data_IF_062523346457
#
_entry.id   IF_062523346457
#
_cell.length_a   1.000
_cell.length_b   1.000
_cell.length_c   1.000
_cell.angle_alpha   90.00
_cell.angle_beta   90.00
_cell.angle_gamma   90.00
#
_symmetry.space_group_name_H-M   'P 1'
#
loop_
_entity.id
_entity.type
_entity.pdbx_description
1 polymer ?
#
# COMPACT_ATOMS: atom_id res chain seq x y z
N UNK A 1 28.15 -15.65 -22.48
CA UNK A 1 26.74 -14.94 -23.22
C UNK A 1 26.12 -13.71 -22.09
N UNK A 2 26.82 -12.13 -22.73
CA UNK A 2 26.21 -11.24 -21.93
C UNK A 2 24.94 -11.13 -22.49
N UNK A 3 23.91 -11.09 -21.43
CA UNK A 3 22.69 -10.77 -20.85
C UNK A 3 22.41 -9.28 -21.95
N UNK A 4 21.46 -8.95 -23.12
CA UNK A 4 21.30 -8.28 -23.08
C UNK A 4 19.71 -7.08 -22.42
N UNK A 5 19.70 -7.93 -20.92
CA UNK A 5 19.02 -7.20 -20.12
C UNK A 5 19.56 -6.02 -19.13
N UNK A 6 19.05 -5.35 -18.91
CA UNK A 6 19.65 -4.40 -17.64
C UNK A 6 19.92 -5.55 -16.19
N UNK A 7 21.65 -5.60 -15.89
CA UNK A 7 21.61 -6.26 -14.54
C UNK A 7 21.01 -5.34 -13.47
N UNK A 8 20.29 -4.21 -13.11
CA UNK A 8 19.28 -3.70 -12.61
C UNK A 8 18.61 -4.72 -12.23
N UNK A 9 17.77 -4.75 -13.06
CA UNK A 9 16.28 -5.19 -13.23
C UNK A 9 16.58 -6.74 -13.22
N UNK A 10 17.73 -7.24 -14.10
CA UNK A 10 17.60 -8.85 -13.64
C UNK A 10 18.01 -9.43 -12.00
N UNK A 11 18.34 -8.15 -11.26
CA UNK A 11 18.69 -8.43 -9.52
C UNK A 11 17.08 -8.09 -8.89
N UNK A 12 16.12 -7.15 -9.64
CA UNK A 12 14.45 -7.62 -8.70
C UNK A 12 14.30 -8.17 -8.87
N UNK A 13 13.38 -8.89 -7.66
CA UNK A 13 12.48 -10.06 -7.63
C UNK A 13 11.40 -10.05 -8.64
N UNK A 14 10.98 -11.31 -8.77
CA UNK A 14 10.41 -11.50 -9.75
C UNK A 14 8.89 -11.08 -9.08
N UNK A 15 7.83 -10.12 -9.56
CA UNK A 15 6.55 -9.63 -8.88
C UNK A 15 5.52 -11.16 -8.93
N UNK A 16 5.58 -11.55 -7.09
CA UNK A 16 4.51 -12.91 -7.29
C UNK A 16 3.58 -13.02 -7.58
N UNK A 17 2.58 -11.63 -7.23
CA UNK A 17 1.34 -11.60 -7.55
C UNK A 17 0.73 -12.04 -8.73
N UNK A 18 1.34 -11.59 -9.98
CA UNK A 18 0.99 -11.68 -11.02
C UNK A 18 1.04 -13.46 -11.21
N UNK A 19 2.23 -13.95 -10.86
CA UNK A 19 2.70 -15.69 -10.66
C UNK A 19 1.56 -16.54 -9.94
N UNK A 20 1.20 -16.07 -9.09
CA UNK A 20 0.10 -16.34 -8.38
C UNK A 20 -1.29 -16.03 -8.87
N UNK A 21 -1.52 -15.07 -9.29
CA UNK A 21 -2.72 -14.56 -9.87
C UNK A 21 -3.01 -15.66 -11.22
N UNK A 22 -2.13 -16.19 -11.76
CA UNK A 22 -1.84 -17.03 -13.27
C UNK A 22 -2.21 -18.03 -12.86
N UNK A 23 -1.79 -18.75 -11.97
CA UNK A 23 -2.00 -20.02 -11.11
C UNK A 23 -3.72 -19.76 -10.85
N UNK A 24 -4.02 -18.98 -9.93
CA UNK A 24 -5.81 -19.07 -9.68
C UNK A 24 -6.30 -18.76 -11.02
N UNK A 25 -6.13 -17.81 -11.78
CA UNK A 25 -6.47 -17.87 -13.26
C UNK A 25 -7.23 -19.72 -13.79
N UNK A 26 -6.07 -20.03 -13.94
CA UNK A 26 -5.62 -21.31 -14.33
C UNK A 26 -6.27 -22.55 -14.00
N UNK A 27 -6.78 -22.52 -12.50
CA UNK A 27 -7.36 -23.25 -11.90
C UNK A 27 -9.12 -22.65 -11.66
N UNK A 28 -9.58 -23.30 -12.45
CA UNK A 28 -11.50 -23.17 -12.04
C UNK A 28 -12.22 -23.23 -10.90
N UNK A 29 -12.36 -22.10 -10.65
CA UNK A 29 -13.23 -22.27 -9.35
C UNK A 29 -12.59 -21.58 -7.94
N UNK A 30 -11.38 -21.61 -8.15
CA UNK A 30 -10.31 -20.62 -7.11
C UNK A 30 -10.60 -19.36 -6.38
N UNK A 31 -11.00 -18.92 -5.25
CA UNK A 31 -11.57 -18.10 -4.73
C UNK A 31 -10.05 -17.02 -4.63
N UNK A 32 -9.99 -16.47 -4.82
CA UNK A 32 -9.05 -15.15 -3.96
C UNK A 32 -9.26 -14.48 -3.00
N UNK A 33 -8.12 -15.16 -1.50
CA UNK A 33 -7.67 -14.15 -0.54
C UNK A 33 -5.98 -13.89 -0.90
N UNK A 34 -5.71 -13.35 -2.25
CA UNK A 34 -4.54 -12.93 -2.65
C UNK A 34 -4.93 -11.31 -2.89
N UNK A 35 -5.77 -11.38 -3.60
CA UNK A 35 -5.57 -9.74 -4.20
C UNK A 35 -5.66 -8.70 -3.24
N UNK A 36 -4.83 -8.03 -3.30
CA UNK A 36 -5.06 -6.40 -2.29
C UNK A 36 -5.63 -5.58 -3.07
N UNK A 37 -7.21 -5.64 -3.56
CA UNK A 37 -8.33 -5.07 -3.75
C UNK A 37 -9.18 -5.02 -3.10
N UNK A 38 -10.51 -4.03 -3.37
CA UNK A 38 -11.78 -3.78 -2.75
C UNK A 38 -13.03 -4.94 -3.84
N UNK A 39 -13.64 -4.84 -3.06
CA UNK A 39 -15.01 -6.12 -3.96
C UNK A 39 -15.90 -4.69 -4.29
N UNK A 40 -16.03 -3.21 -3.91
CA UNK A 40 -17.01 -2.72 -4.50
C UNK A 40 -16.44 -1.00 -5.24
N UNK A 41 -17.07 -0.83 -6.24
CA UNK A 41 -17.00 0.21 -7.58
C UNK A 41 -16.68 1.64 -6.78
N UNK A 42 -16.31 2.79 -7.59
CA UNK A 42 -16.22 4.06 -7.44
C UNK A 42 -17.62 4.35 -7.20
N UNK A 43 -17.79 5.50 -5.91
CA UNK A 43 -18.75 5.94 -5.92
C UNK A 43 -19.50 6.46 -7.43
N UNK A 44 -20.71 6.55 -7.56
CA UNK A 44 -21.53 7.01 -8.25
C UNK A 44 -21.16 8.57 -8.97
N UNK A 45 -20.51 9.60 -8.12
CA UNK A 45 -20.56 10.65 -8.85
C UNK A 45 -19.22 10.75 -9.25
N UNK A 46 -18.65 9.67 -9.05
CA UNK A 46 -17.02 9.58 -10.17
C UNK A 46 -17.89 9.29 -11.23
N UNK A 47 -18.65 8.36 -11.79
CA UNK A 47 -18.97 7.67 -12.97
C UNK A 47 -19.67 9.36 -13.75
N UNK A 48 -20.75 10.14 -13.07
CA UNK A 48 -21.51 10.79 -13.23
C UNK A 48 -20.31 12.20 -13.93
N UNK A 49 -19.40 12.25 -13.05
CA UNK A 49 -18.63 13.28 -13.47
C UNK A 49 -17.56 13.30 -14.53
N UNK A 50 -17.54 12.14 -15.14
CA UNK A 50 -17.55 11.80 -16.19
C UNK A 50 -18.10 11.56 -17.78
N UNK A 51 -19.17 11.31 -17.50
CA UNK A 51 -20.26 11.14 -18.11
C UNK A 51 -20.47 11.54 -19.42
N UNK A 52 -19.78 12.98 -19.55
CA UNK A 52 -19.96 13.99 -20.87
C UNK A 52 -18.49 14.20 -21.29
N UNK A 53 -17.20 13.56 -21.22
CA UNK A 53 -15.84 13.71 -20.83
C UNK A 53 -15.51 13.25 -22.60
N UNK A 54 -14.68 14.49 -23.19
CA UNK A 54 -14.34 14.30 -24.46
C UNK A 54 -15.50 14.89 -25.05
N UNK A 55 -16.07 15.75 -24.76
CA UNK A 55 -16.99 16.85 -25.53
C UNK A 55 -16.17 18.42 -25.97
N UNK A 56 -15.32 18.71 -25.11
CA UNK A 56 -14.41 19.64 -24.96
C UNK A 56 -13.18 19.39 -25.79
N UNK A 57 -12.94 20.34 -26.46
CA UNK A 57 -11.76 20.04 -26.78
C UNK A 57 -10.46 19.98 -25.91
N UNK A 58 -9.93 20.98 -25.02
CA UNK A 58 -9.55 20.98 -23.90
C UNK A 58 -8.98 19.83 -22.98
N UNK A 59 -9.96 18.98 -23.16
CA UNK A 59 -10.05 17.57 -22.55
C UNK A 59 -9.37 16.27 -23.55
N UNK A 60 -8.83 16.78 -24.52
CA UNK A 60 -7.77 16.04 -25.07
C UNK A 60 -6.56 16.66 -25.24
N UNK A 61 -6.57 17.19 -24.58
CA UNK A 61 -4.97 18.30 -24.43
C UNK A 61 -4.02 17.81 -23.22
N UNK A 62 -2.64 17.71 -22.89
CA UNK A 62 -1.66 17.44 -22.03
C UNK A 62 -2.60 18.38 -21.08
N UNK A 63 -3.15 17.82 -19.62
CA UNK A 63 -3.52 18.94 -18.28
C UNK A 63 -1.95 19.17 -17.32
N UNK A 64 -2.17 19.73 -16.32
CA UNK A 64 -1.30 20.32 -15.65
C UNK A 64 -0.40 19.28 -14.87
N UNK A 65 0.77 19.13 -15.13
CA UNK A 65 2.04 18.13 -14.34
C UNK A 65 1.86 18.07 -12.88
N UNK A 66 1.47 19.15 -11.92
CA UNK A 66 0.99 18.59 -10.28
C UNK A 66 -0.89 17.87 -10.78
N UNK A 67 -1.72 18.46 -11.39
CA UNK A 67 -2.62 17.53 -11.75
C UNK A 67 -4.03 18.67 -11.55
N UNK A 68 -4.96 18.40 -12.29
CA UNK A 68 -5.98 19.41 -11.98
C UNK A 68 -6.53 20.36 -11.02
N UNK A 69 -6.68 21.79 -10.78
CA UNK A 69 -6.52 22.78 -9.90
C UNK A 69 -7.76 22.62 -8.99
N UNK A 70 -9.19 22.10 -9.47
CA UNK A 70 -9.99 21.60 -8.66
C UNK A 70 -9.57 20.20 -7.56
N UNK A 71 -9.47 20.05 -8.32
CA UNK A 71 -8.96 17.92 -7.66
C UNK A 71 -7.92 18.71 -6.58
N UNK A 72 -6.74 19.13 -6.61
CA UNK A 72 -6.07 20.00 -5.79
C UNK A 72 -6.36 20.71 -4.89
N UNK A 73 -7.65 21.07 -5.17
CA UNK A 73 -8.30 22.08 -3.94
C UNK A 73 -8.89 21.19 -3.27
N UNK A 74 -9.82 19.98 -3.62
CA UNK A 74 -10.64 19.14 -2.99
C UNK A 74 -9.29 18.33 -2.50
N UNK A 75 -8.37 17.83 -2.58
CA UNK A 75 -7.30 16.98 -1.68
C UNK A 75 -6.83 17.76 -0.49
N UNK A 76 -6.72 19.29 -0.99
CA UNK A 76 -5.90 20.34 0.03
C UNK A 76 -7.36 20.19 1.24
N UNK A 77 -8.61 19.89 0.96
CA UNK A 77 -9.41 20.31 2.06
C UNK A 77 -9.59 18.95 2.64
N UNK A 78 -9.44 18.00 1.73
CA UNK A 78 -8.94 16.82 2.64
C UNK A 78 -8.10 16.86 3.64
N UNK A 79 -7.02 16.89 3.42
CA UNK A 79 -5.81 16.90 4.56
C UNK A 79 -6.37 17.88 5.48
N UNK A 80 -6.71 18.89 5.23
CA UNK A 80 -7.08 20.06 6.60
C UNK A 80 -8.03 18.95 7.68
N UNK A 81 -8.82 19.05 7.16
CA UNK A 81 -10.31 18.59 7.68
C UNK A 81 -10.19 17.01 8.21
N UNK A 82 -9.06 15.53 7.47
CA UNK A 82 -9.06 14.38 7.55
C UNK A 82 -7.99 14.06 8.02
N UNK A 83 -7.01 14.55 7.91
CA UNK A 83 -5.64 14.58 8.26
C UNK A 83 -4.75 15.42 9.44
N UNK A 84 -5.89 16.61 9.43
CA UNK A 84 -4.88 17.54 10.14
C UNK A 84 -3.60 18.15 9.50
N UNK A 85 -3.50 18.23 8.35
CA UNK A 85 -2.24 18.68 7.85
C UNK A 85 -2.46 19.73 7.24
N UNK A 86 -1.54 21.00 7.32
CA UNK A 86 -1.58 22.18 6.79
C UNK A 86 -0.91 22.10 5.34
N UNK A 87 -1.89 22.29 4.53
CA UNK A 87 -1.71 22.06 3.06
C UNK A 87 -0.91 23.00 2.65
N UNK A 88 -0.97 24.37 3.43
CA UNK A 88 -0.49 25.42 2.87
C UNK A 88 1.50 25.13 2.80
N UNK A 89 1.69 24.88 4.02
CA UNK A 89 3.10 24.35 4.14
C UNK A 89 3.82 23.13 3.51
N UNK A 90 3.27 22.55 2.50
CA UNK A 90 3.36 21.34 1.36
C UNK A 90 3.01 21.99 -0.10
N UNK A 91 3.53 21.17 -1.04
CA UNK A 91 3.24 21.14 -2.42
C UNK A 91 2.77 19.60 -2.43
N UNK A 92 1.70 19.57 -3.37
CA UNK A 92 0.76 18.60 -3.87
C UNK A 92 0.95 18.00 -4.96
N UNK A 93 0.99 16.64 -5.60
CA UNK A 93 0.85 16.75 -6.57
C UNK A 93 -0.07 14.98 -7.29
N UNK A 94 -0.72 15.07 -7.97
CA UNK A 94 -1.52 13.85 -8.22
C UNK A 94 -0.95 13.13 -9.34
N UNK A 95 -0.83 11.48 -8.84
CA UNK A 95 -0.18 10.66 -9.48
C UNK A 95 -0.41 9.49 -10.15
N UNK A 96 -0.15 8.71 -10.49
CA UNK A 96 -1.19 7.60 -11.30
C UNK A 96 -1.02 6.06 -10.30
N UNK A 97 -1.31 6.81 -8.89
CA UNK A 97 -1.09 5.67 -7.87
C UNK A 97 -0.08 6.17 -7.30
N UNK A 98 -0.41 5.50 -5.80
CA UNK A 98 0.69 5.44 -4.62
C UNK A 98 1.95 4.85 -5.33
N UNK A 99 1.90 3.99 -5.71
CA UNK A 99 3.63 2.83 -6.58
C UNK A 99 3.66 3.98 -7.48
N UNK A 100 3.32 5.02 -8.45
CA UNK A 100 4.09 5.75 -9.20
C UNK A 100 4.73 7.11 -8.09
N UNK A 101 3.75 7.59 -7.34
CA UNK A 101 4.69 8.37 -6.37
C UNK A 101 5.79 8.19 -5.53
N UNK A 102 5.53 7.05 -4.95
CA UNK A 102 6.75 6.16 -4.54
C UNK A 102 8.38 6.49 -5.13
N UNK A 103 7.95 5.65 -6.56
CA UNK A 103 9.12 5.65 -7.64
C UNK A 103 9.39 6.87 -7.98
N UNK A 104 8.70 8.07 -7.89
CA UNK A 104 9.08 9.06 -8.38
C UNK A 104 10.31 10.08 -7.37
N UNK A 105 9.46 10.21 -6.28
CA UNK A 105 10.15 10.45 -4.59
C UNK A 105 11.41 9.74 -5.11
N UNK A 106 11.56 8.51 -5.43
CA UNK A 106 12.66 7.64 -5.08
C UNK A 106 13.32 8.44 -5.56
N UNK A 107 13.06 8.62 -7.28
CA UNK A 107 14.04 9.36 -8.47
C UNK A 107 14.14 10.52 -7.91
N UNK A 108 13.56 11.14 -7.40
CA UNK A 108 14.15 12.72 -7.03
C UNK A 108 15.00 13.11 -5.77
N UNK A 109 15.28 12.23 -4.78
CA UNK A 109 15.73 12.31 -3.38
C UNK A 109 17.23 11.23 -3.25
N UNK A 110 17.04 10.02 -4.10
CA UNK A 110 18.35 9.66 -4.20
C UNK A 110 19.18 9.16 -5.23
N UNK A 111 20.24 8.67 -5.03
CA UNK A 111 21.49 8.13 -6.02
C UNK A 111 21.50 6.38 -5.76
N UNK A 112 22.48 6.47 -6.85
CA UNK A 112 22.91 4.43 -6.65
C UNK A 112 23.57 4.19 -5.50
N UNK A 113 23.30 3.40 -4.78
CA UNK A 113 23.81 2.83 -3.36
C UNK A 113 23.64 3.56 -1.96
N UNK A 114 22.62 4.49 -1.71
CA UNK A 114 21.80 5.11 -0.68
C UNK A 114 20.97 4.11 -0.28
N UNK A 115 20.53 3.93 0.80
CA UNK A 115 19.86 3.13 1.57
C UNK A 115 18.56 3.74 1.95
N UNK A 116 17.50 3.12 1.96
CA UNK A 116 16.51 3.30 2.30
C UNK A 116 15.70 2.31 3.11
N UNK A 117 15.52 2.62 4.19
CA UNK A 117 14.84 1.68 5.45
C UNK A 117 13.51 1.46 5.68
N UNK A 118 13.40 0.11 5.75
CA UNK A 118 11.92 -0.28 5.59
C UNK A 118 11.38 -1.51 6.70
N UNK A 119 10.78 -1.40 7.69
CA UNK A 119 9.80 -2.03 8.61
C UNK A 119 9.55 -3.39 7.97
N UNK A 120 9.98 -4.59 8.32
CA UNK A 120 9.55 -5.80 7.55
C UNK A 120 8.67 -6.08 9.03
N UNK A 121 7.17 -6.87 7.81
CA UNK A 121 7.24 -6.92 6.34
C UNK A 121 6.70 -5.70 5.80
N UNK A 122 7.40 -5.75 4.85
CA UNK A 122 7.16 -4.17 3.91
C UNK A 122 6.59 -4.86 2.75
N UNK A 123 6.34 -3.87 1.88
CA UNK A 123 5.23 -3.71 0.95
C UNK A 123 5.97 -4.09 0.13
N UNK A 124 6.13 -5.28 -0.95
CA UNK A 124 7.27 -5.75 -1.98
C UNK A 124 7.65 -4.84 -3.21
N UNK A 125 6.35 -4.12 -3.52
CA UNK A 125 6.65 -3.07 -4.22
C UNK A 125 7.63 -1.67 -4.22
N UNK A 126 7.69 -1.36 -2.97
CA UNK A 126 8.86 -0.56 -2.06
C UNK A 126 9.97 -1.16 -2.40
N UNK A 127 10.25 -2.28 -2.21
CA UNK A 127 11.21 -3.14 -2.23
C UNK A 127 11.72 -3.00 -3.57
N UNK A 128 11.32 -3.63 -4.35
CA UNK A 128 11.35 -3.44 -5.95
C UNK A 128 11.46 -2.06 -6.63
N UNK A 129 11.08 -1.11 -5.91
CA UNK A 129 11.42 -0.19 -6.74
C UNK A 129 12.66 1.23 -6.06
N UNK A 130 13.05 0.38 -4.80
CA UNK A 130 14.29 0.67 -4.48
C UNK A 130 15.33 0.16 -5.22
N UNK A 131 15.62 -1.43 -5.26
CA UNK A 131 16.36 -1.92 -6.55
C UNK A 131 16.63 -1.16 -7.62
N UNK A 132 15.61 -1.34 -8.30
CA UNK A 132 15.56 -0.96 -9.43
C UNK A 132 16.21 0.46 -10.00
N UNK A 133 16.37 1.41 -8.36
CA UNK A 133 17.00 2.14 -8.95
C UNK A 133 18.75 2.24 -8.55
N UNK A 134 19.12 0.78 -7.92
CA UNK A 134 20.63 0.42 -7.52
C UNK A 134 20.94 1.23 -5.92
N UNK A 135 19.85 1.41 -5.31
CA UNK A 135 19.37 1.49 -3.97
C UNK A 135 19.28 0.15 -3.20
N UNK A 136 19.63 0.28 -1.71
CA UNK A 136 19.87 -0.39 -0.96
C UNK A 136 18.64 -0.45 0.11
N UNK A 137 17.47 -1.14 -0.27
CA UNK A 137 16.43 -1.19 1.38
C UNK A 137 17.20 -2.42 2.21
N UNK A 138 17.14 -1.48 3.51
CA UNK A 138 17.37 -2.26 4.71
C UNK A 138 16.37 -2.01 5.49
N UNK A 139 15.84 -3.90 5.35
CA UNK A 139 14.75 -3.89 6.16
C UNK A 139 15.44 -4.49 7.89
N UNK A 140 14.03 -3.72 8.41
CA UNK A 140 14.00 -3.52 10.68
C UNK A 140 12.61 -4.33 10.38
N UNK A 141 13.36 -5.11 10.94
CA UNK A 141 11.98 -5.85 12.11
C UNK A 141 11.24 -5.44 13.03
N UNK A 142 10.02 -5.71 12.36
CA UNK A 142 9.10 -5.12 13.17
C UNK A 142 8.84 -6.16 14.61
N UNK A 143 8.37 -5.47 15.78
CA UNK A 143 8.03 -7.07 17.10
C UNK A 143 7.25 -7.75 16.83
N UNK A 144 6.48 -8.40 17.14
CA UNK A 144 5.79 -9.62 17.59
C UNK A 144 4.20 -9.37 17.06
N UNK A 145 3.89 -8.01 17.38
CA UNK A 145 2.66 -7.62 16.87
C UNK A 145 2.60 -6.24 16.01
N UNK A 146 3.67 -6.45 14.84
CA UNK A 146 4.01 -5.69 14.03
C UNK A 146 4.23 -4.12 13.94
N UNK A 147 4.63 -3.93 15.05
CA UNK A 147 4.84 -2.67 15.33
C UNK A 147 6.16 -2.20 15.56
N UNK A 148 6.57 -0.84 15.34
CA UNK A 148 7.84 -0.18 15.01
C UNK A 148 8.98 -0.74 16.54
N UNK A 149 10.11 -0.94 15.85
CA UNK A 149 11.42 -1.16 17.02
C UNK A 149 12.05 0.02 16.47
N UNK A 150 11.59 1.00 17.22
CA UNK A 150 12.39 2.30 17.39
C UNK A 150 13.91 2.34 17.50
N UNK A 151 14.70 1.48 18.37
CA UNK A 151 15.51 1.66 18.56
C UNK A 151 16.55 0.40 17.27
N UNK A 152 15.81 -0.31 17.10
CA UNK A 152 16.52 -0.93 16.15
C UNK A 152 16.44 -0.40 14.46
N UNK A 153 15.58 0.75 14.28
CA UNK A 153 15.72 1.35 12.79
C UNK A 153 16.98 2.56 13.72
N UNK A 154 16.81 3.30 14.57
CA UNK A 154 17.71 3.85 14.97
C UNK A 154 19.60 3.42 14.68
N UNK A 155 19.48 1.91 14.69
CA UNK A 155 21.16 1.26 14.66
C UNK A 155 20.70 1.21 13.52
N UNK A 156 20.00 1.21 12.63
CA UNK A 156 20.25 0.84 11.20
C UNK A 156 20.67 1.87 10.09
N UNK A 157 20.84 3.25 10.80
CA UNK A 157 21.16 4.67 9.80
C UNK A 157 22.50 4.44 9.93
N UNK A 158 22.80 4.91 8.50
CA UNK A 158 24.28 4.84 8.10
C UNK A 158 24.42 6.57 7.55
N UNK A 159 25.50 6.68 7.44
CA UNK A 159 25.75 8.08 6.11
C UNK A 159 25.27 7.47 5.05
N UNK A 160 25.04 6.25 4.67
CA UNK A 160 24.09 6.47 3.44
C UNK A 160 22.44 6.27 3.69
N UNK A 161 22.18 6.42 4.73
CA UNK A 161 21.08 6.54 4.43
C UNK A 161 20.21 7.81 4.21
N UNK A 162 19.05 7.93 3.01
CA UNK A 162 18.32 8.87 2.34
C UNK A 162 16.83 8.54 3.36
N UNK A 163 16.13 7.71 3.55
CA UNK A 163 14.78 7.86 4.24
C UNK A 163 14.63 7.01 5.11
N UNK A 164 13.71 6.87 5.79
CA UNK A 164 12.45 5.75 6.47
C UNK A 164 11.31 5.89 6.13
N UNK A 165 11.12 4.59 5.50
CA UNK A 165 9.74 4.25 5.11
C UNK A 165 8.56 3.79 6.13
N UNK A 166 7.40 4.36 6.31
CA UNK A 166 6.71 3.58 7.02
C UNK A 166 5.30 3.19 6.18
N UNK A 167 4.30 2.26 6.32
CA UNK A 167 2.99 2.06 5.87
C UNK A 167 2.25 1.60 7.02
N UNK A 168 1.10 2.86 6.99
CA UNK A 168 -0.02 2.63 8.09
C UNK A 168 -1.41 3.12 7.78
N UNK A 169 -1.89 2.21 8.06
CA UNK A 169 -1.81 0.95 7.78
C UNK A 169 -1.64 -0.09 7.15
N UNK A 170 -0.79 -1.19 8.00
CA UNK A 170 0.41 -1.58 7.04
C UNK A 170 -0.27 -2.68 6.06
N UNK A 171 0.63 -3.30 5.10
CA UNK A 171 0.23 -3.98 3.96
C UNK A 171 1.70 -4.95 4.09
N UNK A 172 1.45 -6.10 4.53
CA UNK A 172 1.32 -7.16 4.48
C UNK A 172 0.53 -6.96 5.96
N UNK A 173 0.82 -6.84 7.03
CA UNK A 173 0.59 -7.33 8.39
C UNK A 173 -0.93 -6.71 8.57
N UNK A 174 -1.52 -5.27 8.10
CA UNK A 174 -2.63 -4.67 8.79
C UNK A 174 -1.85 -4.17 10.02
N UNK A 175 -1.27 -4.16 10.70
CA UNK A 175 -1.00 -3.12 11.69
C UNK A 175 -1.36 -1.99 11.74
N UNK A 176 -1.77 -1.17 12.82
CA UNK A 176 -1.58 0.59 12.58
C UNK A 176 -0.88 0.29 13.67
N UNK A 177 0.35 1.72 13.28
CA UNK A 177 1.45 2.08 13.70
C UNK A 177 0.93 3.01 14.89
N UNK A 178 1.34 3.12 15.97
CA UNK A 178 0.90 3.78 16.89
C UNK A 178 1.53 5.17 16.99
N UNK A 179 0.40 6.42 17.27
CA UNK A 179 1.04 7.90 16.61
C UNK A 179 2.47 8.14 17.09
N UNK A 180 3.14 7.40 18.87
CA UNK A 180 4.08 7.73 19.32
C UNK A 180 5.11 6.89 18.54
N UNK A 181 5.27 5.88 17.78
CA UNK A 181 6.21 5.70 17.02
C UNK A 181 6.56 6.37 15.92
N UNK A 182 5.13 6.49 15.23
CA UNK A 182 5.14 7.25 13.88
C UNK A 182 5.96 8.51 14.32
N UNK A 183 5.84 9.70 15.73
CA UNK A 183 6.48 10.64 15.79
C UNK A 183 7.99 10.23 16.13
N UNK A 184 8.03 9.26 17.14
CA UNK A 184 9.66 8.63 16.99
C UNK A 184 10.39 8.33 15.68
N UNK A 185 9.87 8.06 14.72
CA UNK A 185 10.33 7.93 13.61
C UNK A 185 10.87 9.33 12.69
N UNK A 186 9.33 10.04 12.77
CA UNK A 186 9.43 11.39 12.01
C UNK A 186 10.87 12.08 12.93
N UNK A 187 10.41 12.46 14.31
CA UNK A 187 11.90 12.86 14.66
C UNK A 187 13.73 12.14 14.26
N UNK A 188 13.39 10.79 14.76
CA UNK A 188 14.52 9.98 13.93
C UNK A 188 15.41 10.98 12.46
N UNK A 189 14.10 11.31 11.27
CA UNK A 189 14.50 11.49 10.30
C UNK A 189 14.59 13.22 10.50
N UNK A 190 14.38 13.83 11.01
CA UNK A 190 14.68 15.43 11.51
C UNK A 190 15.86 15.65 12.00
N UNK A 191 16.64 14.38 12.64
CA UNK A 191 17.71 14.73 13.82
C UNK A 191 19.06 14.08 12.91
N UNK A 192 18.22 12.98 12.22
CA UNK A 192 19.63 12.43 10.44
C UNK A 192 19.49 13.26 9.52
N UNK A 193 18.87 14.67 9.32
CA UNK A 193 18.35 14.88 7.41
C UNK A 193 17.57 13.84 7.02
N UNK A 194 16.97 12.98 7.22
CA UNK A 194 16.57 12.33 6.57
C UNK A 194 15.37 12.31 5.99
N UNK A 195 14.71 11.75 4.90
CA UNK A 195 13.34 11.94 4.43
C UNK A 195 12.50 10.52 5.40
N UNK A 196 11.15 11.16 6.14
CA UNK A 196 10.27 10.23 6.40
C UNK A 196 9.09 9.75 5.25
N UNK A 197 9.30 8.90 4.78
CA UNK A 197 8.20 8.78 3.36
C UNK A 197 7.26 7.88 4.03
N UNK A 198 5.86 8.82 4.47
CA UNK A 198 4.64 7.59 4.89
C UNK A 198 3.65 7.38 4.00
N UNK A 199 3.23 6.02 3.45
CA UNK A 199 2.57 5.63 2.18
C UNK A 199 1.28 5.22 3.49
N UNK A 200 0.21 5.67 3.01
CA UNK A 200 -1.00 5.93 4.00
C UNK A 200 -2.14 5.84 2.82
N UNK A 201 -2.29 4.91 1.68
CA UNK A 201 -2.77 4.35 1.15
C UNK A 201 -4.23 3.96 1.57
N UNK A 202 -4.37 2.86 3.20
CA UNK A 202 -5.19 2.64 3.88
C UNK A 202 -5.67 3.10 5.41
N UNK A 203 -5.65 4.42 5.09
CA UNK A 203 -6.08 5.61 5.96
C UNK A 203 -6.88 5.56 6.53
N UNK A 204 -8.03 4.61 5.50
CA UNK A 204 -9.72 4.89 5.97
C UNK A 204 -9.89 3.60 6.34
N UNK A 205 -9.01 2.21 6.76
CA UNK A 205 -9.23 1.06 6.85
C UNK A 205 -8.44 0.63 8.14
N UNK A 206 -9.02 1.24 9.49
CA UNK A 206 -9.13 1.17 10.68
C UNK A 206 -10.26 0.64 11.67
N UNK A 207 -9.78 -0.07 12.45
CA UNK A 207 -10.86 -1.11 12.65
C UNK A 207 -10.69 -0.61 14.78
N UNK A 208 -11.59 -1.29 14.99
CA UNK A 208 -11.54 -0.99 16.70
C UNK A 208 -11.18 0.34 17.49
N UNK A 209 -10.23 0.24 18.29
CA UNK A 209 -9.74 1.62 18.83
C UNK A 209 -8.44 2.26 18.48
N UNK A 210 -7.86 1.42 17.21
CA UNK A 210 -6.98 2.08 16.42
C UNK A 210 -7.16 3.52 15.93
N UNK A 211 -6.48 4.25 16.02
CA UNK A 211 -6.43 5.86 15.29
C UNK A 211 -5.80 5.70 13.70
N UNK A 212 -5.92 6.13 12.56
CA UNK A 212 -4.86 6.67 11.97
C UNK A 212 -4.28 8.05 12.51
N UNK A 213 -2.77 7.95 12.17
CA UNK A 213 -2.59 9.29 12.49
C UNK A 213 -1.34 9.57 11.13
N UNK A 214 -0.82 10.88 10.97
CA UNK A 214 -0.78 11.28 9.31
C UNK A 214 0.49 12.07 10.23
N UNK A 215 2.06 11.57 9.60
CA UNK A 215 2.80 11.97 10.15
C UNK A 215 3.41 13.84 9.77
N UNK A 216 2.66 13.90 8.58
CA UNK A 216 2.90 15.28 7.71
C UNK A 216 1.85 16.41 8.42
N UNK A 217 1.04 15.98 9.43
CA UNK A 217 0.73 16.43 10.25
C UNK A 217 0.89 17.62 11.18
N UNK A 218 2.31 16.77 11.88
CA UNK A 218 3.51 17.43 12.63
C UNK A 218 4.03 18.90 12.24
N UNK A 219 4.05 19.91 13.32
CA UNK A 219 4.51 21.16 12.87
C UNK A 219 5.69 21.47 11.56
N UNK A 220 7.00 20.64 11.75
CA UNK A 220 8.29 20.89 11.73
C UNK A 220 7.90 20.00 10.40
N UNK A 221 7.63 19.09 10.30
CA UNK A 221 7.45 17.95 9.59
C UNK A 221 7.39 18.15 7.66
N UNK A 222 6.94 18.97 7.66
CA UNK A 222 6.59 20.01 6.05
C UNK A 222 8.55 20.16 5.38
N UNK A 223 9.08 20.23 6.11
CA UNK A 223 10.86 20.27 5.77
C UNK A 223 11.42 18.76 5.17
N UNK A 224 10.48 17.73 5.30
CA UNK A 224 11.45 16.60 5.12
C UNK A 224 10.22 14.96 5.13
N UNK A 225 8.82 15.47 5.56
CA UNK A 225 7.90 14.23 5.03
C UNK A 225 7.12 14.45 4.09
N UNK A 226 7.40 13.19 3.63
CA UNK A 226 6.13 12.88 2.31
C UNK A 226 5.30 11.81 2.49
N UNK A 227 3.87 12.39 2.14
CA UNK A 227 2.80 11.23 2.66
C UNK A 227 2.25 11.23 1.12
N UNK A 228 1.87 9.74 0.86
CA UNK A 228 1.46 9.01 -0.16
C UNK A 228 -0.12 8.79 0.14
N UNK A 229 -0.86 8.92 -0.65
CA UNK A 229 -2.28 8.76 -0.64
C UNK A 229 -2.68 8.05 -1.91
N UNK A 230 -3.69 7.25 -1.76
CA UNK A 230 -4.30 6.42 -2.90
C UNK A 230 -5.98 6.34 -2.80
N UNK A 231 -6.49 6.57 -4.22
CA UNK A 231 -7.80 6.78 -4.17
C UNK A 231 -8.36 4.98 -4.63
N UNK A 232 -7.23 3.92 -4.94
CA UNK A 232 -7.69 2.72 -5.57
C UNK A 232 -7.84 1.56 -4.51
N UNK A 233 -8.14 1.95 -3.25
CA UNK A 233 -8.74 1.40 -2.11
C UNK A 233 -9.78 2.03 -1.32
N UNK A 234 -9.99 3.11 -1.11
CA UNK A 234 -10.68 4.47 -0.27
C UNK A 234 -12.25 4.01 -1.11
N UNK A 235 -11.76 4.47 -2.54
CA UNK A 235 -12.87 4.85 -3.35
C UNK A 235 -13.26 3.53 -4.27
N UNK A 236 -12.49 2.21 -4.22
CA UNK A 236 -12.46 1.46 -5.45
C UNK A 236 -11.35 2.18 -6.88
N UNK A 237 -10.89 2.67 -6.80
CA UNK A 237 -10.31 3.40 -8.47
C UNK A 237 -9.33 2.02 -8.51
N UNK A 238 -8.64 1.04 -8.32
CA UNK A 238 -7.80 0.49 -8.37
C UNK A 238 -7.37 0.25 -10.15
N UNK A 239 -8.05 0.04 -10.74
CA UNK A 239 -7.69 0.42 -12.50
C UNK A 239 -7.64 1.89 -12.81
N UNK A 240 -8.36 2.57 -12.30
CA UNK A 240 -7.86 4.10 -12.60
C UNK A 240 -6.98 4.97 -12.53
N UNK A 241 -6.30 4.43 -11.39
CA UNK A 241 -4.55 4.90 -11.50
C UNK A 241 -4.51 6.36 -10.82
N UNK A 242 -5.78 6.67 -9.87
CA UNK A 242 -5.25 8.01 -8.94
C UNK A 242 -4.60 7.67 -7.54
N UNK A 243 -3.97 8.71 -7.53
CA UNK A 243 -2.93 8.67 -6.28
C UNK A 243 -2.43 10.39 -6.22
N UNK A 244 -1.65 10.70 -5.13
CA UNK A 244 -1.27 11.88 -4.57
C UNK A 244 -0.26 11.89 -3.59
N UNK A 245 0.80 12.68 -3.61
CA UNK A 245 1.24 12.81 -2.87
C UNK A 245 1.43 14.14 -2.05
N UNK A 246 1.63 14.60 -0.95
CA UNK A 246 1.99 15.73 -0.11
C UNK A 246 3.76 15.71 -0.06
N UNK A 247 4.11 16.68 -0.19
CA UNK A 247 6.13 16.89 -0.32
C UNK A 247 5.94 18.14 0.52
N UNK A 248 7.73 18.12 1.10
CA UNK A 248 8.38 19.60 0.90
C UNK A 248 8.52 19.93 -0.19
N UNK A 249 8.39 21.42 -0.12
CA UNK A 249 8.04 22.23 -1.23
C UNK A 249 9.32 22.81 -2.34
N UNK A 250 10.45 22.05 -1.68
CA UNK A 250 11.72 22.83 -2.02
C UNK A 250 12.31 21.74 -2.99
N UNK A 251 10.92 20.18 -2.94
CA UNK A 251 11.03 19.15 -3.75
C UNK A 251 10.47 18.91 -5.37
N UNK A 252 9.73 20.58 -5.35
CA UNK A 252 8.66 20.23 -6.50
C UNK A 252 9.60 20.55 -7.60
N UNK A 253 11.08 21.09 -7.93
CA UNK A 253 11.51 21.24 -9.32
C UNK A 253 11.96 19.83 -9.94
N UNK A 254 12.58 18.78 -8.70
CA UNK A 254 13.04 17.56 -9.05
C UNK A 254 11.69 17.28 -9.46
N UNK A 255 10.72 16.63 -8.61
CA UNK A 255 9.33 16.13 -9.08
C UNK A 255 8.86 16.32 -10.32
N UNK A 256 8.58 17.71 -10.29
CA UNK A 256 8.17 18.02 -11.60
C UNK A 256 8.76 17.92 -12.77
N UNK A 257 10.50 17.42 -13.34
CA UNK A 257 11.42 16.84 -13.59
C UNK A 257 11.14 15.30 -14.73
N UNK A 258 10.82 14.68 -12.65
CA UNK A 258 10.43 13.22 -13.07
C UNK A 258 9.05 12.94 -13.75
N UNK A 259 8.12 13.52 -12.67
CA UNK A 259 6.65 13.44 -13.47
C UNK A 259 6.54 13.96 -15.19
N UNK A 260 6.82 14.87 -15.37
CA UNK A 260 7.10 15.65 -16.83
C UNK A 260 7.21 14.62 -17.68
N UNK A 261 8.92 13.91 -17.52
CA UNK A 261 9.52 12.91 -18.22
C UNK A 261 8.56 11.52 -18.35
N UNK A 262 8.22 10.75 -17.40
CA UNK A 262 7.46 9.36 -17.34
C UNK A 262 6.14 9.65 -18.02
N UNK A 263 5.22 10.65 -17.48
CA UNK A 263 3.86 10.48 -17.72
C UNK A 263 3.75 11.72 -18.05
N UNK A 264 4.34 13.14 -18.09
CA UNK A 264 3.25 14.42 -18.12
C UNK A 264 2.36 15.05 -17.26
N UNK A 265 1.66 14.05 -17.25
CA UNK A 265 0.37 14.37 -16.18
C UNK A 265 -0.48 12.76 -16.34
N UNK A 266 -1.05 12.91 -14.93
CA UNK A 266 -1.99 12.05 -15.20
C UNK A 266 -3.03 12.05 -16.23
N UNK A 267 -3.87 10.66 -16.38
CA UNK A 267 -5.22 10.68 -17.61
C UNK A 267 -6.17 12.15 -16.62
N UNK A 268 -6.37 12.83 -17.68
CA UNK A 268 -7.60 14.34 -17.32
C UNK A 268 -9.49 13.88 -16.78
N UNK A 269 -9.43 12.02 -17.83
CA UNK A 269 -10.70 11.54 -17.15
C UNK A 269 -10.51 10.94 -16.10
N UNK A 270 -9.28 10.64 -15.85
CA UNK A 270 -9.43 9.67 -14.42
C UNK A 270 -9.01 10.62 -13.07
N UNK A 271 -8.38 11.95 -13.45
CA UNK A 271 -8.68 13.28 -12.44
C UNK A 271 -9.95 13.73 -12.45
N UNK A 272 -10.88 13.71 -13.37
CA UNK A 272 -12.39 13.91 -13.28
C UNK A 272 -13.37 13.16 -12.75
N UNK A 273 -13.01 12.16 -12.44
CA UNK A 273 -13.47 10.87 -11.90
C UNK A 273 -13.43 11.21 -10.14
N UNK A 274 -12.10 10.72 -10.66
CA UNK A 274 -11.21 11.36 -8.89
C UNK A 274 -12.05 12.83 -8.13
N UNK A 275 -12.46 13.84 -8.90
CA UNK A 275 -13.17 14.37 -8.42
C UNK A 275 -14.27 14.50 -7.99
N UNK A 276 -15.18 13.58 -8.90
CA UNK A 276 -16.61 13.39 -8.58
C UNK A 276 -16.65 12.27 -7.52
N UNK A 277 -15.61 11.33 -6.56
CA UNK A 277 -14.95 10.63 -5.71
C UNK A 277 -14.80 11.31 -4.33
N UNK A 278 -14.28 12.40 -4.42
CA UNK A 278 -13.65 13.21 -3.32
C UNK A 278 -15.29 14.24 -3.10
N UNK A 279 -15.43 14.51 -3.90
CA UNK A 279 -16.99 15.46 -3.60
C UNK A 279 -17.96 15.03 -2.36
N UNK A 280 -17.86 13.18 -2.67
CA UNK A 280 -18.65 12.27 -1.69
C UNK A 280 -18.31 12.55 -0.29
N UNK A 281 -17.00 12.60 -0.54
CA UNK A 281 -16.33 12.70 1.11
C UNK A 281 -15.78 11.29 1.45
N UNK A 282 -15.69 11.12 3.36
CA UNK A 282 -15.58 10.13 3.76
C UNK A 282 -16.28 9.70 4.23
N UNK A 283 -17.60 9.85 3.98
CA UNK A 283 -18.60 9.13 4.41
C UNK A 283 -18.91 7.84 3.75
N UNK A 284 -18.67 7.32 2.56
CA UNK A 284 -18.46 6.72 1.40
C UNK A 284 -17.39 5.95 1.92
N UNK A 285 -16.35 6.22 2.04
CA UNK A 285 -15.09 4.99 2.45
C UNK A 285 -15.60 4.17 3.84
N UNK A 286 -16.21 5.32 4.90
CA UNK A 286 -16.75 4.76 5.95
C UNK A 286 -18.31 3.45 5.96
N UNK A 287 -19.04 4.27 4.60
CA UNK A 287 -19.79 2.89 4.68
C UNK A 287 -19.08 1.29 4.18
N UNK A 288 -18.45 1.73 3.23
CA UNK A 288 -17.43 -0.18 3.03
C UNK A 288 -16.52 -0.31 4.13
N UNK A 289 -16.39 0.40 4.69
CA UNK A 289 -15.34 -0.12 6.23
C UNK A 289 -16.54 -0.62 7.09
N UNK A 290 -17.21 -0.51 7.06
CA UNK A 290 -18.20 -1.58 7.89
C UNK A 290 -18.64 -2.32 7.28
N UNK A 291 -18.71 -2.66 5.60
CA UNK A 291 -19.23 -3.76 5.78
C UNK A 291 -18.19 -5.07 5.59
N UNK A 292 -16.83 -4.34 5.15
CA UNK A 292 -15.45 -4.92 5.35
C UNK A 292 -15.52 -5.41 7.08
N UNK A 293 -15.95 -4.45 8.06
CA UNK A 293 -15.50 -5.27 9.70
C UNK A 293 -16.48 -6.38 9.80
N UNK A 294 -17.32 -7.19 8.69
CA UNK A 294 -18.12 -7.82 9.51
C UNK A 294 -17.44 -8.98 8.62
N UNK A 295 -16.95 -8.94 7.42
CA UNK A 295 -16.31 -10.26 6.66
C UNK A 295 -14.71 -10.36 7.31
N UNK A 296 -14.26 -9.12 7.78
CA UNK A 296 -12.98 -9.55 8.97
C UNK A 296 -13.06 -9.95 9.74
N UNK A 297 -14.44 -9.99 10.16
CA UNK A 297 -14.89 -10.89 11.47
C UNK A 297 -14.83 -12.21 11.60
N UNK A 298 -15.89 -12.46 10.75
CA UNK A 298 -15.69 -13.80 9.56
C UNK A 298 -14.70 -14.42 9.56
N UNK A 299 -13.42 -13.77 9.10
CA UNK A 299 -12.09 -14.27 8.87
C UNK A 299 -11.59 -14.84 9.97
N UNK A 300 -11.53 -13.95 11.10
CA UNK A 300 -11.02 -14.11 11.73
C UNK A 300 -11.63 -15.17 13.16
N UNK A 301 -13.09 -15.43 13.05
CA UNK A 301 -13.82 -16.54 13.93
C UNK A 301 -13.34 -17.81 12.96
N UNK A 302 -12.75 -17.59 11.68
CA UNK A 302 -12.83 -19.36 11.05
C UNK A 302 -11.16 -19.23 11.50
N UNK A 303 -10.48 -18.77 11.48
CA UNK A 303 -9.26 -18.88 11.89
C UNK A 303 -8.97 -19.32 13.14
N UNK A 304 -9.99 -19.38 14.14
CA UNK A 304 -9.97 -20.32 15.70
C UNK A 304 -10.05 -21.56 15.21
N UNK A 305 -10.43 -21.92 14.23
CA UNK A 305 -10.77 -23.32 14.03
C UNK A 305 -9.02 -24.26 13.75
N UNK A 306 -8.39 -23.53 13.63
CA UNK A 306 -6.85 -23.85 13.23
C UNK A 306 -5.46 -23.27 14.12
N UNK A 307 -6.15 -23.08 15.24
CA UNK A 307 -5.66 -21.78 15.84
C UNK A 307 -4.08 -22.81 16.64
N UNK A 308 -4.30 -24.40 16.64
CA UNK A 308 -3.69 -25.02 16.73
C UNK A 308 -2.10 -25.27 15.43
N UNK A 309 -2.54 -24.80 14.68
CA UNK A 309 -1.50 -24.84 13.17
C UNK A 309 -1.07 -23.60 12.55
N UNK A 310 -2.00 -22.49 13.20
CA UNK A 310 -1.65 -21.51 12.86
C UNK A 310 -1.31 -20.27 13.98
N UNK A 311 -0.24 -19.85 13.74
CA UNK A 311 -0.19 -18.18 14.75
C UNK A 311 -1.00 -17.06 13.54
N UNK A 312 -1.58 -15.57 14.35
CA UNK A 312 -2.04 -14.45 13.67
C UNK A 312 -1.76 -13.64 15.17
N UNK A 313 -1.90 -12.54 14.38
CA UNK A 313 -1.81 -10.82 15.31
C UNK A 313 -3.70 -10.38 14.26
N UNK A 314 -4.88 -10.33 15.35
CA UNK A 314 -5.55 -9.71 15.01
C UNK A 314 -5.51 -8.08 14.77
N UNK A 315 -4.51 -7.52 13.96
CA UNK A 315 -4.44 -6.41 13.41
C UNK A 315 -5.54 -5.95 13.15
N UNK A 316 -5.68 -4.21 13.22
CA UNK A 316 -7.13 -3.13 13.24
C UNK A 316 -6.24 -2.67 12.06
N UNK A 317 -5.77 -2.94 10.79
CA UNK A 317 -5.97 -2.04 9.76
C UNK A 317 -5.70 -2.97 8.53
N UNK A 318 -6.19 -2.13 7.33
CA UNK A 318 -6.17 -2.39 5.90
C UNK A 318 -7.36 -3.54 5.98
N UNK A 319 -7.20 -4.29 5.10
CA UNK A 319 -7.92 -5.77 4.75
C UNK A 319 -6.81 -6.56 4.54
N UNK A 320 -6.02 -7.03 5.54
CA UNK A 320 -5.32 -7.83 5.24
C UNK A 320 -5.15 -8.61 7.07
N UNK A 321 -4.74 -10.25 6.68
CA UNK A 321 -4.19 -10.66 7.83
C UNK A 321 -2.70 -11.28 7.83
N UNK A 322 -1.89 -11.50 8.06
CA UNK A 322 -0.48 -12.15 7.73
C UNK A 322 -0.51 -13.37 9.16
N UNK A 323 -0.37 -14.55 8.62
CA UNK A 323 -0.87 -15.76 9.20
C UNK A 323 0.90 -16.31 9.33
N UNK A 324 0.95 -17.44 10.02
CA UNK A 324 2.30 -17.71 10.16
C UNK A 324 1.78 -19.81 10.26
N UNK A 325 2.62 -20.51 9.56
CA UNK A 325 1.52 -21.44 9.67
C UNK A 325 2.87 -22.47 9.91
N UNK A 326 2.52 -23.42 10.96
CA UNK A 326 3.29 -24.02 11.81
C UNK A 326 3.84 -25.42 11.00
N UNK A 327 4.50 -25.28 9.90
CA UNK A 327 4.69 -26.10 9.01
C UNK A 327 6.64 -25.90 8.32
N UNK A 328 7.08 -26.70 7.98
CA UNK A 328 8.67 -26.70 7.52
C UNK A 328 7.98 -26.64 6.19
N UNK A 329 6.94 -26.47 5.89
CA UNK A 329 7.23 -26.06 3.91
C UNK A 329 7.33 -25.14 3.39
N UNK A 330 7.79 -24.88 2.42
CA UNK A 330 7.82 -23.51 1.85
C UNK A 330 6.35 -23.03 1.44
N UNK A 331 6.27 -21.53 2.04
CA UNK A 331 5.31 -20.68 1.67
C UNK A 331 4.68 -21.08 0.09
N UNK A 332 5.67 -20.76 -0.69
CA UNK A 332 5.28 -20.80 -2.49
C UNK A 332 4.66 -21.72 -2.59
N UNK A 333 5.33 -23.37 -2.46
CA UNK A 333 4.76 -24.42 -1.90
C UNK A 333 3.04 -24.51 -2.01
N UNK A 334 3.15 -24.05 -0.54
CA UNK A 334 1.98 -24.27 0.21
C UNK A 334 0.87 -23.28 -0.66
N UNK A 335 1.07 -22.11 -0.92
CA UNK A 335 0.30 -21.03 -1.86
C UNK A 335 -0.15 -22.64 -3.09
N UNK A 336 0.91 -22.72 -3.56
CA UNK A 336 0.36 -23.48 -4.84
C UNK A 336 -0.30 -24.61 -4.64
N UNK A 337 -0.39 -25.64 -3.53
CA UNK A 337 -1.03 -26.85 -2.71
C UNK A 337 -2.89 -26.21 -2.56
N UNK A 338 -2.37 -25.05 -1.93
CA UNK A 338 -3.83 -24.71 -1.44
C UNK A 338 -4.48 -24.25 -3.11
N UNK A 339 -4.07 -23.58 -3.83
CA UNK A 339 -4.50 -23.26 -5.37
C UNK A 339 -5.35 -24.63 -5.93
N UNK A 340 -3.82 -25.23 -6.13
CA UNK A 340 -4.41 -26.66 -6.64
C UNK A 340 -5.51 -27.44 -6.02
N UNK A 341 -5.38 -27.85 -5.15
CA UNK A 341 -6.02 -28.86 -4.43
C UNK A 341 -7.34 -28.63 -3.49
N UNK A 342 -7.16 -27.58 -3.34
CA UNK A 342 -8.33 -26.82 -2.43
C UNK A 342 -8.78 -25.48 -3.03
N UNK A 343 -8.39 -25.28 -4.33
CA UNK A 343 -9.08 -23.63 -5.04
C UNK A 343 -9.54 -22.79 -4.12
N UNK A 344 -8.11 -22.29 -3.40
CA UNK A 344 -8.20 -20.69 -3.03
C UNK A 344 -6.90 -20.53 -2.68
N UNK A 345 -6.32 -19.26 -2.85
CA UNK A 345 -5.12 -18.42 -3.27
C UNK A 345 -5.28 -17.50 -2.19
N UNK A 346 -3.88 -17.76 -1.78
CA UNK A 346 -3.22 -16.57 -0.69
C UNK A 346 -2.01 -16.04 -1.35
N UNK A 347 -1.07 -15.28 -0.66
CA UNK A 347 0.26 -14.41 -0.94
C UNK A 347 0.83 -15.32 -0.20
N UNK A 348 2.08 -15.38 -0.48
CA UNK A 348 3.28 -16.25 0.14
C UNK A 348 4.21 -15.11 1.05
N UNK A 349 4.74 -15.40 2.05
CA UNK A 349 5.30 -14.18 2.78
C UNK A 349 6.46 -13.50 2.45
N UNK A 350 7.25 -15.10 1.49
CA UNK A 350 8.82 -14.15 1.00
C UNK A 350 8.08 -13.39 -0.01
N UNK A 351 7.56 -12.16 -0.23
CA UNK A 351 7.12 -11.22 -1.30
C UNK A 351 7.57 -10.21 -0.20
N UNK A 352 7.03 -10.18 0.82
CA UNK A 352 7.29 -8.98 1.82
C UNK A 352 8.41 -9.34 2.59
N UNK A 353 9.41 -10.13 2.41
CA UNK A 353 10.55 -10.24 3.38
C UNK A 353 10.56 -11.17 4.45
N UNK A 354 9.99 -12.05 4.51
CA UNK A 354 9.70 -13.30 5.61
C UNK A 354 10.19 -14.03 5.36
N UNK A 355 11.54 -14.84 6.30
CA UNK A 355 12.16 -15.51 5.21
C UNK A 355 12.21 -16.63 6.06
N UNK A 356 11.78 -16.22 7.82
CA UNK A 356 12.08 -17.29 9.05
C UNK A 356 10.69 -18.28 9.47
N UNK A 357 10.05 -18.86 8.43
CA UNK A 357 8.67 -19.57 8.50
C UNK A 357 8.09 -19.07 7.27
N UNK A 358 7.12 -20.15 7.59
CA UNK A 358 5.95 -19.95 6.47
C UNK A 358 4.92 -19.44 6.66
N UNK A 359 4.91 -18.36 5.62
CA UNK A 359 4.07 -16.91 6.02
C UNK A 359 2.96 -17.04 4.92
N UNK A 360 1.67 -16.41 5.23
CA UNK A 360 0.32 -16.54 4.05
C UNK A 360 -0.01 -14.88 4.28
N UNK A 361 0.03 -14.09 3.51
CA UNK A 361 -1.14 -12.95 3.51
C UNK A 361 -2.51 -12.87 3.02
N UNK A 362 -3.45 -12.98 4.13
CA UNK A 362 -4.89 -12.87 3.88
C UNK A 362 -5.38 -11.73 2.90
N UNK A 363 -6.60 -11.50 2.10
CA UNK A 363 -6.79 -10.24 1.89
C UNK A 363 -8.13 -10.63 1.80
N UNK A 364 -9.05 -10.14 2.62
CA UNK A 364 -10.27 -10.18 2.39
C UNK A 364 -11.33 -8.92 1.81
N UNK A 365 -10.64 -7.85 1.14
CA UNK A 365 -10.52 -6.89 0.31
C UNK A 365 -11.90 -6.89 -0.49
N UNK A 366 -11.71 -8.46 -1.19
CA UNK A 366 -12.72 -8.43 -2.54
C UNK A 366 -13.63 -9.64 -1.90
N UNK A 367 -13.95 -10.29 -1.25
CA UNK A 367 -15.02 -11.06 -0.65
C UNK A 367 -15.86 -10.33 -0.47
N UNK A 368 -17.43 -10.77 -1.00
CA UNK A 368 -18.63 -10.56 0.09
C UNK A 368 -18.66 -11.86 1.03
N UNK A 369 -19.53 -11.50 1.83
CA UNK A 369 -20.01 -12.06 3.12
C UNK A 369 -20.04 -13.54 2.40
N UNK A 370 -20.50 -14.20 2.10
CA UNK A 370 -21.25 -15.94 1.22
C UNK A 370 -19.88 -16.09 0.87
N UNK A 371 -18.76 -15.25 -0.31
CA UNK A 371 -17.70 -15.62 -0.34
C UNK A 371 -16.59 -16.46 0.40
N UNK A 372 -16.52 -15.21 1.73
CA UNK A 372 -15.67 -14.97 2.42
C UNK A 372 -15.83 -16.77 3.84
N UNK A 373 -17.16 -16.77 3.77
CA UNK A 373 -17.33 -18.03 4.46
C UNK A 373 -17.03 -19.40 3.41
N UNK A 374 -16.53 -19.19 2.18
CA UNK A 374 -16.28 -20.68 1.19
C UNK A 374 -15.06 -20.47 0.97
N UNK A 375 -14.61 -19.21 1.38
CA UNK A 375 -12.98 -19.24 1.05
C UNK A 375 -12.66 -19.66 2.37
N UNK A 376 -12.59 -19.00 3.46
CA UNK A 376 -12.29 -19.55 4.59
C UNK A 376 -12.32 -20.90 5.21
N UNK A 377 -13.52 -21.67 4.37
CA UNK A 377 -13.95 -23.08 4.62
C UNK A 377 -12.77 -24.07 3.87
N UNK A 378 -12.60 -23.68 2.89
CA UNK A 378 -11.18 -24.54 1.64
C UNK A 378 -10.06 -23.91 2.37
N UNK A 379 -9.52 -22.46 2.92
CA UNK A 379 -8.18 -22.36 3.51
C UNK A 379 -8.44 -23.12 4.91
N UNK A 380 -9.32 -23.14 5.86
CA UNK A 380 -8.94 -24.26 7.06
C UNK A 380 -8.75 -25.34 6.52
N UNK A 381 -9.18 -26.19 5.93
CA UNK A 381 -9.05 -27.67 5.24
C UNK A 381 -7.74 -27.87 4.79
N UNK A 382 -7.51 -26.68 3.80
CA UNK A 382 -5.82 -26.85 2.93
C UNK A 382 -5.29 -26.61 4.36
N UNK A 383 -4.87 -25.53 5.41
CA UNK A 383 -4.56 -25.61 6.22
C UNK A 383 -4.25 -27.06 7.14
N UNK A 384 -4.96 -27.61 7.78
CA UNK A 384 -5.31 -28.46 8.14
C UNK A 384 -4.37 -30.20 7.45
N UNK A 385 -4.18 -29.71 5.97
CA UNK A 385 -3.73 -30.88 5.17
C UNK A 385 -2.10 -30.51 5.15
N UNK A 386 -1.46 -29.12 5.53
CA UNK A 386 -0.16 -28.75 5.32
C UNK A 386 0.48 -28.81 6.11
N UNK A 387 -0.36 -28.42 7.06
CA UNK A 387 0.33 -28.71 9.04
C UNK A 387 0.02 -30.09 9.80
#
# INVERSE_FOLDING_TARGET
LNSRHSRTITAVQAPIIPVVAEWTRNTSGTLSLGQGMVFYPPPDNALAAIRDFGQRPEEHQYGAALGDKHLLALIAEKLRSENQINPDAYQIMVTAGANMAFLNVLLAITDPDDEIILPSPYYFNQEMAIRMLNCMPVAVPTDSRYQLQIEAIKAAITEKTRAIVTVSPNNPSGAVYSEDDLRAVNALCREHGLYHICDEAYEYFVYGQSQHFSPASLPEASAYTISLYSLSKAYGFASWRVGYLVMPKDLLPSLLKVQDTNLICPPLICQHAAIGALEVGSGYCKAQLNRLQVIRSKVINRLQEVSDKVDWVATEGAFYLLIKLHTQRNDLDVVKTLISEYQVSAIPGCAFGLTDGCYLRLSYGMLDSARADEAMTRLVKGIKAVC
#
